data_IF_922058636567
#
_entry.id   IF_922058636567
#
_cell.length_a   1.000
_cell.length_b   1.000
_cell.length_c   1.000
_cell.angle_alpha   90.00
_cell.angle_beta   90.00
_cell.angle_gamma   90.00
#
_symmetry.space_group_name_H-M   'P 1'
#
loop_
_entity.id
_entity.type
_entity.pdbx_description
1 polymer ?
#
# COMPACT_ATOMS: atom_id res chain seq x y z
N UNK A 1 -12.87 -5.00 -23.72
CA UNK A 1 -12.80 -5.43 -22.30
C UNK A 1 -11.92 -5.24 -21.52
N UNK A 2 -11.79 -4.46 -20.10
CA UNK A 2 -11.22 -4.43 -19.42
C UNK A 2 -11.59 -5.02 -18.63
N UNK A 3 -10.23 -6.59 -18.67
CA UNK A 3 -10.55 -7.92 -17.82
C UNK A 3 -9.42 -7.18 -16.49
N UNK A 4 -10.17 -6.33 -16.01
CA UNK A 4 -8.97 -5.73 -14.20
C UNK A 4 -9.21 -6.86 -13.38
N UNK A 5 -8.30 -6.94 -12.10
CA UNK A 5 -8.62 -7.68 -11.61
C UNK A 5 -9.00 -7.00 -10.26
N UNK A 6 -10.02 -7.61 -9.87
CA UNK A 6 -10.80 -7.06 -8.52
C UNK A 6 -11.46 -7.96 -7.26
N UNK A 7 -11.93 -7.20 -6.74
CA UNK A 7 -11.86 -7.97 -5.16
C UNK A 7 -12.99 -7.08 -4.48
N UNK A 8 -13.94 -7.56 -4.51
CA UNK A 8 -15.60 -7.09 -3.91
C UNK A 8 -15.44 -7.72 -2.64
N UNK A 9 -16.12 -6.81 -1.62
CA UNK A 9 -16.13 -6.98 -0.20
C UNK A 9 -17.79 -6.59 0.10
N UNK A 10 -18.47 -7.67 0.65
CA UNK A 10 -19.60 -7.56 0.83
C UNK A 10 -19.78 -7.63 2.57
N UNK A 11 -20.07 -6.90 3.72
CA UNK A 11 -20.20 -6.48 4.72
C UNK A 11 -21.86 -6.56 4.91
N UNK A 12 -22.17 -7.36 6.27
CA UNK A 12 -23.49 -6.79 6.75
C UNK A 12 -24.16 -5.27 7.31
N UNK A 13 -24.48 -5.19 7.97
CA UNK A 13 -25.27 -3.68 8.42
C UNK A 13 -23.79 -3.24 9.14
N UNK A 14 -23.02 -3.80 9.98
CA UNK A 14 -22.23 -3.13 10.96
C UNK A 14 -20.74 -3.62 10.67
N UNK A 15 -19.79 -2.59 10.36
CA UNK A 15 -18.57 -2.98 10.30
C UNK A 15 -17.69 -2.73 11.43
N UNK A 16 -17.68 -4.15 12.24
CA UNK A 16 -16.93 -3.56 13.70
C UNK A 16 -15.37 -3.43 13.19
N UNK A 17 -14.75 -3.40 14.63
CA UNK A 17 -13.78 -2.60 14.17
C UNK A 17 -12.30 -4.13 13.76
N UNK A 18 -12.41 -5.04 13.97
CA UNK A 18 -11.85 -6.50 13.49
C UNK A 18 -12.22 -6.72 12.19
N UNK A 19 -13.35 -6.59 11.69
CA UNK A 19 -13.78 -6.40 10.17
C UNK A 19 -12.91 -5.42 9.72
N UNK A 20 -13.05 -3.76 9.61
CA UNK A 20 -12.51 -3.13 9.46
C UNK A 20 -11.09 -2.92 9.11
N UNK A 21 -9.86 -3.47 10.56
CA UNK A 21 -8.34 -4.17 10.02
C UNK A 21 -8.29 -5.20 9.23
N UNK A 22 -9.15 -5.93 8.61
CA UNK A 22 -9.18 -6.53 7.68
C UNK A 22 -9.50 -6.61 6.50
N UNK A 23 -10.29 -5.68 6.64
CA UNK A 23 -10.37 -4.45 5.07
C UNK A 23 -8.80 -3.62 4.80
N UNK A 24 -8.86 -3.19 6.13
CA UNK A 24 -7.38 -2.30 5.55
C UNK A 24 -6.09 -2.83 5.51
N UNK A 25 -6.39 -4.46 6.03
CA UNK A 25 -4.72 -5.17 5.76
C UNK A 25 -5.15 -5.43 3.65
N UNK A 26 -6.36 -6.40 3.40
CA UNK A 26 -6.44 -6.28 2.11
C UNK A 26 -6.11 -5.28 1.19
N UNK A 27 -6.90 -3.89 1.74
CA UNK A 27 -6.10 -2.58 0.83
C UNK A 27 -5.08 -2.35 0.79
N UNK A 28 -3.93 -2.59 2.07
CA UNK A 28 -2.45 -2.62 1.88
C UNK A 28 -1.82 -3.45 1.06
N UNK A 29 -2.37 -4.15 0.65
CA UNK A 29 -1.78 -5.37 -0.30
C UNK A 29 -2.22 -4.78 -1.88
N UNK A 30 -3.43 -4.65 -1.93
CA UNK A 30 -3.84 -3.96 -3.28
C UNK A 30 -3.05 -2.29 -3.55
N UNK A 31 -2.61 -1.66 -2.58
CA UNK A 31 -2.09 -0.69 -3.00
C UNK A 31 -0.52 -0.19 -1.94
N UNK A 32 0.32 -1.10 -2.27
CA UNK A 32 1.62 -0.74 -1.64
C UNK A 32 2.59 -0.97 -2.34
N UNK A 33 3.70 -0.04 -2.02
CA UNK A 33 4.96 -0.57 -2.89
C UNK A 33 5.74 -0.97 -2.29
N UNK A 34 6.29 -2.32 -2.62
CA UNK A 34 7.48 -2.77 -2.05
C UNK A 34 8.91 -2.21 -1.98
N UNK A 35 9.47 -1.63 -0.72
CA UNK A 35 10.70 -0.72 -1.04
C UNK A 35 11.78 -1.57 0.00
N UNK A 36 12.85 -1.53 -0.51
CA UNK A 36 14.12 -1.96 0.48
C UNK A 36 14.85 -0.95 0.90
N UNK A 37 15.44 -1.15 2.18
CA UNK A 37 16.11 0.06 3.16
C UNK A 37 17.55 -0.46 3.90
N UNK A 38 18.55 -0.53 3.46
CA UNK A 38 19.61 -0.92 3.90
C UNK A 38 18.98 -2.79 3.74
N UNK A 39 19.05 -3.62 4.85
CA UNK A 39 19.09 -4.90 5.07
C UNK A 39 17.24 -5.28 5.03
N UNK A 40 16.34 -4.54 5.09
CA UNK A 40 15.17 -4.61 5.24
C UNK A 40 14.30 -4.96 4.11
N UNK A 41 13.13 -5.28 3.94
CA UNK A 41 12.00 -5.09 3.24
C UNK A 41 10.69 -4.29 3.59
N UNK A 42 10.67 -3.30 3.11
CA UNK A 42 9.28 -2.65 3.91
C UNK A 42 7.62 -2.67 2.64
N UNK A 43 7.10 -2.79 3.29
CA UNK A 43 5.66 -2.83 2.30
C UNK A 43 4.74 -1.11 2.79
N UNK A 44 5.35 -0.33 1.94
CA UNK A 44 5.13 1.22 2.04
C UNK A 44 3.35 1.40 1.18
N UNK A 45 2.63 1.66 2.26
CA UNK A 45 1.11 2.14 1.44
C UNK A 45 1.14 3.37 0.64
N UNK A 46 0.90 3.81 -0.61
CA UNK A 46 0.98 4.39 -1.24
C UNK A 46 -0.10 5.52 -1.49
N UNK A 47 -0.99 5.52 -0.24
CA UNK A 47 -1.51 6.74 0.56
C UNK A 47 -0.80 7.56 1.54
N UNK A 48 0.92 7.12 2.01
CA UNK A 48 1.36 7.65 2.64
C UNK A 48 2.49 8.38 1.88
N UNK A 49 2.65 7.96 0.33
CA UNK A 49 3.67 8.52 -0.45
C UNK A 49 3.15 10.15 -0.99
N UNK A 50 3.70 10.97 -0.72
CA UNK A 50 3.58 11.88 -1.53
C UNK A 50 4.35 12.30 -2.84
N UNK A 51 5.58 11.98 -3.09
CA UNK A 51 5.95 11.46 -4.57
C UNK A 51 7.13 10.31 -4.51
N UNK A 52 6.85 9.46 -5.99
CA UNK A 52 8.21 8.96 -6.12
C UNK A 52 9.34 9.57 -7.13
N UNK A 53 10.09 9.33 -7.11
CA UNK A 53 11.34 9.68 -7.92
C UNK A 53 12.81 8.46 -8.31
N UNK A 54 12.78 8.85 -9.37
CA UNK A 54 13.87 7.97 -9.49
C UNK A 54 15.44 8.80 -10.35
N UNK A 55 16.42 8.10 -9.37
CA UNK A 55 17.60 8.96 -9.61
C UNK A 55 19.10 7.79 -10.16
N UNK A 56 19.42 7.76 -11.15
CA UNK A 56 20.18 7.16 -11.82
C UNK A 56 19.83 5.65 -11.39
N UNK A 57 20.03 4.97 -11.10
CA UNK A 57 19.67 3.24 -10.98
C UNK A 57 18.40 3.06 -9.93
N UNK A 58 18.10 4.07 -9.12
CA UNK A 58 17.32 3.69 -7.87
C UNK A 58 15.93 4.61 -7.60
N UNK A 59 15.24 3.64 -7.29
CA UNK A 59 13.79 4.62 -7.31
C UNK A 59 13.40 4.81 -6.01
N UNK A 60 13.05 6.42 -5.47
CA UNK A 60 12.96 6.51 -3.56
C UNK A 60 11.54 6.65 -4.02
N UNK A 61 10.90 6.69 -2.50
CA UNK A 61 9.51 6.65 -2.26
C UNK A 61 9.76 8.03 -0.86
N UNK A 62 9.03 9.19 -1.09
CA UNK A 62 9.25 9.82 -0.01
C UNK A 62 7.65 9.73 0.70
N UNK A 63 8.12 9.80 2.11
CA UNK A 63 6.79 9.94 3.05
C UNK A 63 7.09 11.11 3.81
N UNK A 64 6.17 11.42 4.66
CA UNK A 64 6.28 12.68 5.52
C UNK A 64 7.55 13.20 6.23
N UNK A 65 8.25 11.39 6.31
CA UNK A 65 9.40 11.92 7.76
C UNK A 65 10.39 11.01 7.49
N UNK A 66 9.99 10.28 6.28
CA UNK A 66 11.73 9.34 5.89
C UNK A 66 11.09 9.11 3.91
N UNK A 67 12.53 8.53 3.61
CA UNK A 67 12.49 8.07 2.21
C UNK A 67 13.05 6.52 2.12
N UNK A 68 12.28 5.85 1.24
CA UNK A 68 12.78 4.03 1.37
C UNK A 68 12.71 4.19 -0.24
#
# INVERSE_FOLDING_TARGET
>A
DNNEVEINIKCGQIIDEKLQKLIDQIRLYSFSIVCKKDKEIYQISLKDAYYIESVEEKTFVYLEKEVY
#
